data_IF_428086410167
#
_entry.id   IF_428086410167
#
_cell.length_a   1.000
_cell.length_b   1.000
_cell.length_c   1.000
_cell.angle_alpha   90.00
_cell.angle_beta   90.00
_cell.angle_gamma   90.00
#
_symmetry.space_group_name_H-M   'P 1'
#
loop_
_entity.id
_entity.type
_entity.pdbx_description
1 polymer ?
#
# COMPACT_ATOMS: atom_id res chain seq x y z
N UNK A 1 -9.05 -28.64 -31.13
CA UNK A 1 -10.27 -27.53 -31.36
C UNK A 1 -11.33 -27.83 -30.91
N UNK A 2 -11.57 -28.04 -29.60
CA UNK A 2 -12.70 -28.35 -28.78
C UNK A 2 -12.76 -27.56 -27.55
N UNK A 3 -11.82 -27.35 -27.20
CA UNK A 3 -11.66 -26.80 -25.99
C UNK A 3 -12.21 -25.17 -25.64
N UNK A 4 -12.43 -24.34 -26.66
CA UNK A 4 -12.56 -23.15 -26.86
C UNK A 4 -14.38 -23.16 -26.73
N UNK A 5 -14.80 -23.85 -27.11
CA UNK A 5 -16.53 -23.74 -27.61
C UNK A 5 -16.97 -23.71 -26.57
N UNK A 6 -16.76 -24.99 -25.75
CA UNK A 6 -17.03 -24.99 -24.25
C UNK A 6 -16.54 -23.73 -23.49
N UNK A 7 -15.65 -23.54 -23.62
CA UNK A 7 -15.69 -21.89 -22.29
C UNK A 7 -16.24 -20.64 -23.23
N UNK A 8 -16.44 -20.48 -24.23
CA UNK A 8 -17.60 -19.48 -25.12
C UNK A 8 -19.03 -19.62 -24.65
N UNK A 9 -19.46 -21.42 -24.15
CA UNK A 9 -20.86 -21.70 -24.14
C UNK A 9 -20.74 -21.33 -22.81
N UNK A 10 -20.20 -21.84 -22.14
CA UNK A 10 -20.03 -21.51 -19.93
C UNK A 10 -20.24 -19.60 -20.10
N UNK A 11 -19.89 -18.63 -21.17
CA UNK A 11 -19.76 -17.61 -20.64
C UNK A 11 -21.39 -16.86 -21.39
N UNK A 12 -21.78 -17.22 -22.12
CA UNK A 12 -23.39 -17.36 -22.34
C UNK A 12 -24.13 -17.66 -21.65
N UNK A 13 -23.81 -18.79 -21.14
CA UNK A 13 -25.18 -19.42 -19.90
C UNK A 13 -24.64 -18.01 -18.59
N UNK A 14 -23.59 -17.88 -18.33
CA UNK A 14 -23.14 -17.14 -17.27
C UNK A 14 -24.04 -15.87 -17.49
N UNK A 15 -23.73 -15.01 -18.91
CA UNK A 15 -23.99 -13.68 -19.69
C UNK A 15 -25.79 -13.83 -19.29
N UNK A 16 -26.92 -15.37 -19.66
CA UNK A 16 -28.13 -14.97 -19.82
C UNK A 16 -28.21 -15.21 -18.51
N UNK A 17 -27.71 -16.16 -17.37
CA UNK A 17 -27.75 -15.84 -15.84
C UNK A 17 -28.06 -14.82 -15.21
N UNK A 18 -26.96 -13.96 -15.60
CA UNK A 18 -26.80 -12.54 -15.05
C UNK A 18 -28.24 -11.87 -15.36
N UNK A 19 -28.65 -11.91 -16.75
CA UNK A 19 -29.51 -11.44 -17.51
C UNK A 19 -31.43 -11.12 -17.05
N UNK A 20 -31.18 -12.38 -16.12
CA UNK A 20 -32.58 -12.99 -15.67
C UNK A 20 -32.84 -11.85 -14.19
N UNK A 21 -33.62 -11.18 -14.02
CA UNK A 21 -34.34 -10.24 -12.80
C UNK A 21 -34.31 -10.50 -11.79
N UNK A 22 -34.36 -12.13 -11.27
CA UNK A 22 -34.59 -12.57 -9.71
C UNK A 22 -33.05 -12.98 -10.10
N UNK A 23 -32.18 -12.95 -10.86
CA UNK A 23 -30.58 -13.27 -10.83
C UNK A 23 -30.06 -12.84 -10.40
N UNK A 24 -30.51 -11.12 -11.48
CA UNK A 24 -29.85 -9.69 -11.07
C UNK A 24 -30.05 -9.05 -9.94
N UNK A 25 -31.35 -9.22 -9.30
CA UNK A 25 -31.84 -8.85 -7.67
C UNK A 25 -30.90 -9.44 -6.90
N UNK A 26 -31.07 -10.78 -7.37
CA UNK A 26 -29.99 -11.74 -6.11
C UNK A 26 -28.66 -11.34 -5.78
N UNK A 27 -28.11 -11.31 -7.26
CA UNK A 27 -26.87 -10.82 -7.79
C UNK A 27 -26.50 -9.47 -6.67
N UNK A 28 -27.33 -8.34 -7.21
CA UNK A 28 -27.13 -7.60 -6.63
C UNK A 28 -27.54 -7.29 -5.13
N UNK A 29 -28.66 -7.60 -4.27
CA UNK A 29 -28.48 -7.76 -2.85
C UNK A 29 -27.36 -8.62 -2.25
N UNK A 30 -26.63 -9.45 -2.80
CA UNK A 30 -25.47 -9.75 -2.20
C UNK A 30 -24.06 -8.94 -2.63
N UNK A 31 -24.29 -8.38 -3.64
CA UNK A 31 -22.97 -7.12 -3.95
C UNK A 31 -23.51 -5.62 -3.13
N UNK A 32 -24.71 -5.39 -2.92
CA UNK A 32 -24.80 -4.60 -1.89
C UNK A 32 -24.90 -4.67 -0.65
N UNK A 33 -24.96 -5.83 -0.11
CA UNK A 33 -24.68 -6.05 1.15
C UNK A 33 -22.97 -6.25 1.45
N UNK A 34 -22.36 -6.27 0.60
CA UNK A 34 -20.69 -5.65 0.88
C UNK A 34 -20.68 -4.86 -0.20
N UNK A 35 -20.58 -3.47 0.56
CA UNK A 35 -20.14 -2.23 -0.48
C UNK A 35 -19.25 -2.08 -1.16
N UNK A 36 -19.44 -2.90 -2.36
CA UNK A 36 -18.61 -2.39 -3.74
C UNK A 36 -18.17 -0.84 -4.10
N UNK A 37 -18.77 0.13 -4.14
CA UNK A 37 -18.53 0.97 -4.33
C UNK A 37 -17.14 2.00 -3.10
N UNK A 38 -18.00 1.51 -1.76
CA UNK A 38 -16.53 1.63 -0.85
C UNK A 38 -15.37 0.94 -1.24
N UNK A 39 -15.84 -0.20 -1.43
CA UNK A 39 -14.24 -1.38 -1.53
C UNK A 39 -13.44 -1.05 -2.68
N UNK A 40 -14.56 -0.02 -3.81
CA UNK A 40 -13.94 -0.03 -5.01
C UNK A 40 -13.23 1.14 -5.25
N UNK A 41 -13.64 2.16 -4.14
CA UNK A 41 -13.22 3.24 -4.28
C UNK A 41 -13.70 4.73 -5.94
N UNK A 42 -15.04 4.32 -5.89
CA UNK A 42 -15.87 4.48 -6.73
C UNK A 42 -17.29 5.46 -6.09
N UNK A 43 -16.86 6.31 -5.64
CA UNK A 43 -18.14 6.81 -4.75
C UNK A 43 -17.46 9.00 -5.50
N UNK A 44 -18.96 9.14 -6.32
CA UNK A 44 -18.86 10.59 -6.76
C UNK A 44 -18.96 11.37 -5.75
N UNK A 45 -18.18 12.49 -6.12
CA UNK A 45 -17.96 14.30 -5.57
C UNK A 45 -19.47 14.50 -5.57
N UNK A 46 -19.80 15.06 -4.85
CA UNK A 46 -20.45 15.98 -3.85
C UNK A 46 -20.23 16.98 -2.62
N UNK A 47 -19.80 17.72 -2.26
CA UNK A 47 -20.17 19.15 -2.36
C UNK A 47 -18.55 19.79 -2.34
N UNK A 48 -18.11 20.63 -3.33
CA UNK A 48 -17.43 21.68 -3.28
C UNK A 48 -18.40 23.12 -3.05
N UNK A 49 -17.98 23.56 -1.67
CA UNK A 49 -18.30 25.68 -1.43
C UNK A 49 -17.10 25.83 -0.65
N UNK A 50 -16.40 26.63 -1.45
CA UNK A 50 -15.59 27.95 -1.12
C UNK A 50 -14.66 28.10 -0.11
N UNK A 51 -13.15 27.78 0.41
CA UNK A 51 -12.72 29.40 0.43
C UNK A 51 -11.61 29.62 -0.67
N UNK A 52 -11.16 30.59 -1.05
CA UNK A 52 -9.97 31.13 -1.72
C UNK A 52 -8.92 31.19 -0.83
N UNK A 53 -7.77 30.10 -1.26
CA UNK A 53 -6.46 30.27 -0.56
C UNK A 53 -5.21 30.04 -1.61
N UNK A 54 -4.81 30.55 -2.13
CA UNK A 54 -3.13 30.32 -2.83
C UNK A 54 -2.19 28.96 -2.07
N UNK A 55 -3.02 27.88 -2.13
CA UNK A 55 -2.44 26.44 -1.73
C UNK A 55 -1.90 26.16 -3.12
N UNK A 56 -0.75 25.25 -2.94
CA UNK A 56 0.01 24.43 -4.29
C UNK A 56 -1.06 23.06 -3.64
N UNK A 57 -1.23 22.73 -5.09
CA UNK A 57 -2.51 21.47 -5.04
C UNK A 57 -2.07 20.00 -4.28
N UNK A 58 -2.75 20.29 -2.97
CA UNK A 58 -2.41 18.68 -2.24
C UNK A 58 -2.73 17.55 -3.25
N UNK A 59 -1.81 16.94 -3.45
CA UNK A 59 -1.52 15.59 -4.15
C UNK A 59 -2.88 14.50 -3.12
N UNK A 60 -3.57 14.17 -3.90
CA UNK A 60 -4.68 13.07 -3.33
C UNK A 60 -4.58 11.90 -3.30
N UNK A 61 -4.50 10.84 -2.69
CA UNK A 61 -4.48 8.82 -3.09
C UNK A 61 -4.66 8.77 -4.62
N UNK A 62 -5.78 9.43 -4.91
CA UNK A 62 -6.33 9.12 -6.14
C UNK A 62 -5.63 10.06 -7.63
N UNK A 63 -4.97 11.21 -7.50
CA UNK A 63 -4.03 11.92 -8.25
C UNK A 63 -2.78 10.74 -8.18
N UNK A 64 -2.30 9.93 -7.12
CA UNK A 64 -1.40 9.34 -6.87
C UNK A 64 -1.52 7.97 -7.93
N UNK A 65 -2.97 7.79 -8.25
CA UNK A 65 -2.90 6.57 -8.89
C UNK A 65 -3.01 6.38 -10.80
N UNK A 66 -2.63 8.37 -10.99
CA UNK A 66 -2.34 8.29 -12.43
C UNK A 66 -0.80 9.03 -12.48
N UNK A 67 0.01 8.71 -11.65
CA UNK A 67 1.46 9.12 -11.28
C UNK A 67 2.24 7.33 -11.88
N UNK A 68 3.06 8.13 -12.64
CA UNK A 68 4.06 7.12 -13.51
C UNK A 68 5.40 7.87 -13.11
N UNK A 69 6.38 6.45 -13.08
CA UNK A 69 7.93 7.10 -12.71
C UNK A 69 8.11 7.99 -13.87
N UNK A 70 9.17 8.87 -13.72
CA UNK A 70 10.02 9.67 -14.89
C UNK A 70 11.15 8.96 -15.06
N UNK A 71 11.56 7.69 -14.61
CA UNK A 71 12.93 7.54 -14.76
C UNK A 71 13.67 8.26 -13.86
N UNK A 72 13.30 9.09 -13.14
CA UNK A 72 14.54 9.68 -12.36
C UNK A 72 14.06 9.55 -10.73
N UNK A 73 13.27 10.06 -10.67
CA UNK A 73 12.42 10.44 -8.73
C UNK A 73 11.73 9.20 -8.45
N UNK A 74 12.34 7.97 -8.02
CA UNK A 74 11.53 7.20 -7.14
C UNK A 74 10.60 7.84 -6.39
N UNK A 75 10.58 8.90 -5.35
CA UNK A 75 9.95 9.28 -4.66
C UNK A 75 9.45 10.23 -5.51
N UNK A 76 8.19 10.98 -4.41
CA UNK A 76 7.22 12.08 -4.94
C UNK A 76 7.28 12.78 -3.38
N UNK A 77 7.30 14.05 -3.14
CA UNK A 77 6.97 14.54 -1.75
C UNK A 77 5.33 15.06 -1.81
N UNK A 78 4.54 14.53 -1.52
CA UNK A 78 2.89 14.54 -2.14
C UNK A 78 2.61 15.81 -1.16
N UNK A 79 3.27 16.12 0.41
CA UNK A 79 2.98 17.43 0.67
C UNK A 79 4.33 17.61 1.53
N UNK A 80 4.86 18.81 1.85
CA UNK A 80 5.66 19.61 2.64
C UNK A 80 5.99 18.85 3.80
N UNK A 81 4.80 18.52 4.40
CA UNK A 81 4.35 18.09 6.14
C UNK A 81 3.30 17.25 5.83
N UNK A 82 3.12 15.84 6.82
CA UNK A 82 2.37 15.25 7.41
C UNK A 82 0.49 16.16 7.50
N UNK A 83 -0.43 15.56 6.75
CA UNK A 83 -1.91 16.31 6.74
C UNK A 83 -2.98 15.89 8.05
N UNK A 84 -2.09 15.14 8.77
CA UNK A 84 -3.23 14.58 9.68
C UNK A 84 -4.04 15.17 11.12
N UNK A 85 -5.03 15.18 10.99
CA UNK A 85 -6.36 15.77 11.78
C UNK A 85 -5.89 15.92 13.24
N UNK A 86 -5.78 16.91 14.25
CA UNK A 86 -5.58 16.95 15.41
C UNK A 86 -6.75 15.72 16.09
N UNK A 87 -7.91 14.99 15.77
CA UNK A 87 -8.39 13.89 16.55
C UNK A 87 -7.33 12.57 16.31
N UNK A 88 -7.07 12.61 14.89
CA UNK A 88 -5.88 11.60 14.72
C UNK A 88 -4.57 11.81 15.48
N UNK A 89 -4.28 12.73 15.96
CA UNK A 89 -3.02 13.05 16.79
C UNK A 89 -2.96 12.39 17.72
N UNK A 90 -4.43 12.66 18.79
CA UNK A 90 -4.83 11.92 20.28
C UNK A 90 -3.55 10.92 20.20
N UNK A 91 -3.39 11.34 21.84
CA UNK A 91 -2.45 9.61 22.73
C UNK A 91 -3.84 9.14 23.42
N UNK A 92 -5.10 9.48 23.27
CA UNK A 92 -6.01 9.14 24.49
C UNK A 92 -6.09 7.28 24.51
N UNK A 93 -5.69 6.72 23.35
CA UNK A 93 -5.35 5.21 23.19
C UNK A 93 -3.78 4.45 23.20
N UNK A 94 -3.07 5.53 23.64
CA UNK A 94 -1.68 5.03 23.51
C UNK A 94 -1.44 4.89 22.09
N UNK A 95 -0.63 3.69 22.18
CA UNK A 95 0.11 3.25 21.09
C UNK A 95 -0.60 2.15 20.25
N UNK A 96 -1.00 1.87 19.00
CA UNK A 96 -1.68 0.65 18.55
C UNK A 96 -1.31 0.93 17.16
N UNK A 97 -1.40 -0.61 16.47
CA UNK A 97 -1.76 -0.75 14.95
C UNK A 97 -2.96 -1.18 14.77
N UNK A 98 -3.30 -1.06 13.43
CA UNK A 98 -4.77 -0.99 12.39
C UNK A 98 -4.22 -1.27 11.34
N UNK A 99 -5.03 -2.52 10.91
CA UNK A 99 -4.63 -3.01 9.59
C UNK A 99 -6.39 -3.33 8.41
N UNK A 100 -6.30 -2.35 7.88
CA UNK A 100 -7.30 -2.87 6.64
C UNK A 100 -7.77 -4.23 6.52
N UNK A 101 -8.63 -4.53 6.48
CA UNK A 101 -9.02 -6.04 5.70
C UNK A 101 -8.66 -6.13 4.38
N UNK A 102 -8.37 -7.41 3.98
CA UNK A 102 -7.88 -7.48 2.29
C UNK A 102 -9.24 -6.96 1.42
N UNK A 103 -9.14 -6.36 0.59
CA UNK A 103 -10.02 -6.22 -0.55
C UNK A 103 -10.47 -7.32 -1.30
N UNK A 104 -11.91 -7.52 -2.23
CA UNK A 104 -12.15 -8.75 -3.20
C UNK A 104 -11.24 -9.06 -3.85
N UNK A 105 -10.26 -8.44 -4.29
CA UNK A 105 -8.78 -9.18 -4.79
C UNK A 105 -7.81 -9.40 -3.72
N UNK A 106 -7.99 -9.63 -2.18
CA UNK A 106 -7.27 -10.15 -1.50
C UNK A 106 -5.78 -9.06 -1.16
N UNK A 107 -6.04 -7.81 -1.59
CA UNK A 107 -5.36 -7.17 -2.03
C UNK A 107 -4.97 -6.30 -0.32
N UNK A 108 -4.10 -6.02 0.02
CA UNK A 108 -3.63 -4.84 1.26
C UNK A 108 -4.50 -3.82 0.97
N UNK A 109 -4.76 -3.29 2.40
CA UNK A 109 -5.13 -2.09 2.08
C UNK A 109 -4.51 -1.37 3.27
N UNK A 110 -5.13 -0.04 3.64
CA UNK A 110 -4.34 1.02 4.30
C UNK A 110 -4.15 0.80 5.53
N UNK A 111 -2.81 0.74 6.27
CA UNK A 111 -1.92 0.16 7.70
C UNK A 111 -1.94 1.55 8.40
N UNK A 112 -2.44 2.04 9.70
CA UNK A 112 -2.33 2.80 10.37
C UNK A 112 -1.80 2.39 11.60
N UNK A 113 -0.66 3.22 12.57
CA UNK A 113 -0.66 3.12 14.12
C UNK A 113 -0.63 4.31 14.64
N UNK A 114 -0.07 4.74 15.69
CA UNK A 114 0.23 5.16 16.91
C UNK A 114 1.37 4.34 16.81
N UNK A 115 2.54 5.03 16.86
CA UNK A 115 3.84 3.90 16.96
C UNK A 115 4.30 5.16 18.65
N UNK A 116 5.02 3.43 19.19
CA UNK A 116 5.20 4.00 20.20
C UNK A 116 6.66 2.75 20.89
N UNK A 117 6.98 3.22 22.00
CA UNK A 117 8.53 1.88 22.41
C UNK A 117 7.69 0.61 22.36
N UNK A 118 6.63 0.27 23.08
CA UNK A 118 5.74 -0.59 23.80
C UNK A 118 5.49 -1.34 22.31
N UNK A 119 5.20 -1.14 21.33
CA UNK A 119 4.78 -1.67 20.07
C UNK A 119 6.13 -2.40 19.77
N UNK A 120 7.29 -1.50 19.70
CA UNK A 120 8.79 -2.00 19.18
C UNK A 120 8.73 -3.60 19.29
N UNK A 121 9.25 -4.51 18.56
CA UNK A 121 9.70 -6.03 19.26
C UNK A 121 10.60 -6.31 19.95
N UNK A 122 10.38 -7.19 21.41
CA UNK A 122 11.18 -7.03 22.07
C UNK A 122 12.38 -9.04 21.58
N UNK A 123 11.25 -9.46 20.25
CA UNK A 123 11.82 -10.59 20.44
C UNK A 123 12.37 -10.78 18.65
N UNK A 124 12.79 -11.79 18.38
CA UNK A 124 14.13 -11.62 16.77
C UNK A 124 12.17 -11.92 15.95
N UNK A 125 12.59 -11.71 14.94
CA UNK A 125 11.82 -11.83 13.71
C UNK A 125 12.17 -12.57 13.35
N UNK A 126 10.82 -13.28 12.78
CA UNK A 126 10.44 -14.90 12.65
C UNK A 126 10.37 -14.65 10.81
N UNK A 127 10.40 -15.96 10.12
CA UNK A 127 9.97 -16.14 8.74
C UNK A 127 8.32 -15.94 8.30
N UNK A 128 8.63 -14.90 7.59
CA UNK A 128 7.41 -14.62 6.59
C UNK A 128 6.89 -15.58 5.72
N UNK A 129 7.84 -16.68 5.22
CA UNK A 129 7.42 -16.85 3.92
C UNK A 129 6.34 -17.50 3.60
N UNK A 130 5.22 -18.01 4.84
CA UNK A 130 4.01 -18.60 4.18
C UNK A 130 3.03 -17.64 4.00
N UNK A 131 3.30 -16.06 4.12
CA UNK A 131 2.22 -15.29 3.24
C UNK A 131 2.27 -15.28 1.79
N UNK A 132 1.55 -15.00 0.92
CA UNK A 132 2.11 -14.56 -0.70
C UNK A 132 1.02 -14.00 -1.01
N UNK A 133 1.93 -12.38 -0.86
CA UNK A 133 0.53 -11.84 -1.36
C UNK A 133 -0.06 -11.76 -2.64
N UNK A 134 -0.69 -10.54 -3.16
CA UNK A 134 -1.33 -10.56 -4.97
C UNK A 134 -0.46 -9.98 -5.71
N UNK A 135 -0.44 -11.00 -6.71
CA UNK A 135 0.81 -10.44 -7.90
C UNK A 135 2.25 -11.20 -7.61
N UNK A 136 2.51 -12.02 -6.69
CA UNK A 136 3.61 -12.55 -6.62
C UNK A 136 3.82 -13.49 -7.24
N UNK A 137 5.23 -12.91 -8.31
CA UNK A 137 6.13 -13.94 -9.41
C UNK A 137 7.62 -13.20 -9.16
N UNK A 138 7.89 -13.61 -8.23
CA UNK A 138 9.44 -13.88 -7.83
C UNK A 138 10.18 -14.12 -8.52
N UNK A 139 11.67 -13.63 -8.84
CA UNK A 139 12.89 -14.43 -9.42
C UNK A 139 13.79 -13.35 -9.12
N UNK A 140 15.22 -14.53 -9.04
CA UNK A 140 16.50 -13.89 -8.30
C UNK A 140 17.12 -12.81 -9.88
N UNK A 141 17.46 -11.45 -8.92
CA UNK A 141 18.20 -10.56 -9.96
C UNK A 141 19.88 -10.60 -8.91
N UNK A 142 20.49 -9.35 -9.81
CA UNK A 142 21.41 -8.42 -9.15
C UNK A 142 20.82 -7.34 -9.32
N UNK A 143 21.21 -6.80 -7.61
CA UNK A 143 20.76 -5.34 -7.04
C UNK A 143 21.71 -4.73 -5.89
N UNK A 144 21.97 -3.41 -6.18
CA UNK A 144 23.33 -3.08 -5.21
C UNK A 144 24.37 -4.32 -4.81
N UNK A 145 24.60 -4.80 -6.18
CA UNK A 145 25.89 -5.42 -6.28
C UNK A 145 26.30 -6.88 -6.32
N UNK A 146 25.03 -7.41 -5.55
CA UNK A 146 24.13 -8.95 -5.16
C UNK A 146 23.09 -9.41 -5.41
N UNK A 147 23.26 -10.48 -5.49
CA UNK A 147 21.99 -11.71 -6.30
C UNK A 147 20.92 -11.57 -4.76
N UNK A 148 20.00 -10.93 -5.32
CA UNK A 148 18.85 -10.99 -4.23
C UNK A 148 17.59 -11.15 -5.29
N UNK A 149 16.44 -11.26 -4.54
CA UNK A 149 15.23 -11.14 -5.34
C UNK A 149 14.77 -9.76 -5.51
N UNK A 150 13.59 -10.49 -6.99
CA UNK A 150 13.18 -8.87 -7.17
C UNK A 150 11.89 -7.94 -6.74
N UNK A 151 11.16 -9.20 -5.79
CA UNK A 151 10.17 -8.92 -4.98
C UNK A 151 10.17 -9.22 -3.32
N UNK A 152 9.68 -8.27 -2.48
CA UNK A 152 9.85 -8.67 -1.18
C UNK A 152 8.72 -8.37 -0.34
N UNK A 153 8.73 -9.57 0.31
CA UNK A 153 7.27 -9.43 1.12
C UNK A 153 7.53 -8.11 2.05
N UNK A 154 6.93 -7.35 1.03
CA UNK A 154 7.15 -6.15 2.07
C UNK A 154 6.29 -5.60 2.87
N UNK A 155 6.45 -5.31 4.40
CA UNK A 155 5.51 -4.72 5.20
C UNK A 155 5.10 -2.99 5.35
N UNK A 156 3.95 -2.66 5.74
CA UNK A 156 3.42 -1.83 5.26
C UNK A 156 3.64 -0.74 6.64
N UNK A 157 3.38 -1.59 7.70
CA UNK A 157 3.92 -1.55 8.92
C UNK A 157 5.35 -2.05 9.34
N UNK A 158 6.79 -1.80 9.27
CA UNK A 158 7.81 -2.59 9.33
C UNK A 158 7.95 -3.24 10.67
N UNK A 159 7.80 -4.60 10.86
CA UNK A 159 8.27 -5.54 12.25
C UNK A 159 9.32 -4.73 12.85
N UNK A 160 10.52 -3.80 12.62
CA UNK A 160 10.81 -3.24 13.60
C UNK A 160 9.82 -1.56 14.51
N UNK A 161 9.20 -1.47 13.99
CA UNK A 161 8.29 -0.63 14.55
C UNK A 161 7.10 -1.33 15.63
N UNK A 162 6.77 -2.39 15.01
CA UNK A 162 5.37 -2.68 15.44
C UNK A 162 5.19 -4.15 16.00
N UNK A 163 6.45 -5.10 16.02
CA UNK A 163 6.82 -6.33 15.83
C UNK A 163 5.63 -7.51 15.19
N UNK A 164 4.78 -6.72 14.57
CA UNK A 164 3.81 -7.45 13.69
C UNK A 164 4.68 -7.95 12.07
N UNK A 165 4.22 -9.36 12.29
CA UNK A 165 5.17 -10.40 11.66
C UNK A 165 4.75 -11.09 10.26
N UNK A 166 3.76 -12.38 10.46
CA UNK A 166 3.43 -12.95 9.38
C UNK A 166 1.99 -12.37 8.94
N UNK A 167 1.05 -11.34 9.46
CA UNK A 167 0.27 -10.76 9.04
C UNK A 167 0.14 -10.26 7.72
N UNK A 168 -1.32 -11.00 6.88
CA UNK A 168 -1.27 -10.99 5.45
C UNK A 168 -2.03 -9.89 5.48
N UNK A 169 -2.65 -9.13 5.96
CA UNK A 169 -3.05 -7.81 6.13
C UNK A 169 -2.23 -6.67 5.83
N UNK A 170 -0.54 -7.12 6.33
CA UNK A 170 0.76 -5.99 6.54
C UNK A 170 1.33 -6.27 5.47
N UNK A 171 1.27 -6.96 4.74
CA UNK A 171 2.35 -7.76 3.60
C UNK A 171 1.63 -7.58 1.95
N UNK A 172 2.65 -6.96 1.56
CA UNK A 172 1.95 -6.59 -0.26
C UNK A 172 3.36 -7.38 -0.95
N UNK A 173 3.45 -7.41 -2.03
CA UNK A 173 4.25 -7.30 -3.34
C UNK A 173 5.00 -6.47 -3.55
N UNK A 174 6.52 -5.78 -2.87
CA UNK A 174 7.18 -4.54 -3.06
C UNK A 174 8.36 -4.89 -3.84
N UNK A 175 9.00 -4.07 -4.25
CA UNK A 175 10.15 -4.54 -5.20
C UNK A 175 11.61 -4.47 -4.02
N UNK A 176 12.69 -5.12 -4.47
CA UNK A 176 13.79 -5.00 -3.56
C UNK A 176 13.83 -3.16 -3.75
N UNK A 177 14.27 -2.65 -4.99
CA UNK A 177 13.95 -1.31 -4.75
C UNK A 177 13.13 -0.37 -3.66
N UNK A 178 11.87 -0.65 -3.82
CA UNK A 178 11.24 0.22 -3.12
C UNK A 178 11.22 -0.34 -1.74
N UNK A 179 11.60 -1.43 -1.54
CA UNK A 179 11.80 -1.96 0.42
C UNK A 179 12.70 -1.44 0.68
N UNK A 180 14.08 -1.80 -0.01
CA UNK A 180 15.25 -1.45 0.87
C UNK A 180 16.44 -1.25 -0.39
N UNK A 181 16.44 0.21 -0.51
CA UNK A 181 17.83 0.68 -1.63
C UNK A 181 19.13 0.95 -0.85
N UNK A 182 20.46 0.11 -0.87
CA UNK A 182 21.23 0.53 -0.14
C UNK A 182 21.96 1.82 -1.02
N UNK A 183 22.02 2.09 -1.96
CA UNK A 183 22.54 2.88 -2.79
C UNK A 183 21.71 3.88 -2.88
N UNK A 184 20.79 4.02 -3.06
CA UNK A 184 19.95 5.11 -2.98
C UNK A 184 18.75 5.05 -1.74
N UNK A 185 19.19 5.32 -0.62
CA UNK A 185 18.15 4.64 0.24
C UNK A 185 16.81 5.72 1.06
N UNK A 186 17.21 6.74 0.25
CA UNK A 186 16.13 7.67 0.58
C UNK A 186 15.01 7.71 -0.71
N UNK A 187 15.28 6.76 -1.65
CA UNK A 187 14.47 5.76 -2.54
C UNK A 187 13.04 4.89 -1.98
N UNK A 188 13.51 4.40 -0.36
CA UNK A 188 13.22 3.79 -0.47
C UNK A 188 12.33 3.54 1.08
N UNK A 189 11.58 2.58 1.56
CA UNK A 189 10.69 2.25 2.28
C UNK A 189 11.68 2.68 3.75
N UNK A 190 12.40 1.42 4.00
CA UNK A 190 13.40 1.20 4.73
C UNK A 190 14.28 2.43 5.58
N UNK A 191 14.40 4.00 4.42
CA UNK A 191 15.06 4.99 5.40
C UNK A 191 14.08 5.95 6.32
N UNK A 192 12.65 5.81 5.71
CA UNK A 192 11.44 6.55 6.22
C UNK A 192 11.34 5.42 7.39
N UNK A 193 11.36 4.12 8.10
CA UNK A 193 11.31 3.85 8.73
C UNK A 193 12.03 3.69 10.09
N UNK A 194 13.06 3.60 9.20
CA UNK A 194 14.91 3.42 10.55
C UNK A 194 14.54 4.97 11.04
N UNK A 195 14.23 6.74 9.67
CA UNK A 195 13.90 7.92 11.04
C UNK A 195 12.53 8.08 11.66
N UNK A 196 11.74 6.94 12.10
CA UNK A 196 10.48 6.95 13.06
C UNK A 196 11.40 5.87 13.79
N UNK A 197 11.70 4.62 13.61
CA UNK A 197 12.45 3.92 14.50
C UNK A 197 13.42 4.53 15.75
N UNK A 198 14.66 5.07 14.82
CA UNK A 198 15.50 5.76 15.58
C UNK A 198 15.05 6.92 16.77
N UNK A 199 14.09 7.68 16.25
CA UNK A 199 13.27 9.00 16.94
C UNK A 199 12.56 8.46 18.21
N UNK A 200 11.49 7.28 18.04
CA UNK A 200 10.99 6.57 19.33
C UNK A 200 11.87 6.03 19.99
N UNK A 201 13.29 5.31 19.44
CA UNK A 201 13.98 4.74 20.35
C UNK A 201 14.68 5.76 21.14
N UNK A 202 14.93 6.87 20.47
CA UNK A 202 16.18 7.52 21.70
C UNK A 202 15.17 9.08 22.98
N UNK A 203 13.82 9.17 21.90
CA UNK A 203 12.97 9.98 22.37
C UNK A 203 11.80 9.54 23.66
N UNK A 204 11.58 8.10 23.37
CA UNK A 204 10.38 7.74 23.72
C UNK A 204 9.24 8.36 23.64
N UNK A 205 8.93 9.20 22.83
CA UNK A 205 7.78 10.00 22.04
C UNK A 205 6.90 8.76 20.85
N UNK A 206 6.04 9.49 20.30
CA UNK A 206 5.08 8.30 20.13
C UNK A 206 5.09 9.19 17.96
N UNK A 207 4.84 8.50 17.36
CA UNK A 207 4.69 8.95 15.68
C UNK A 207 3.62 8.55 15.62
N UNK A 208 2.20 9.29 14.75
CA UNK A 208 0.76 8.65 14.11
C UNK A 208 2.14 8.26 12.73
N UNK A 209 1.17 7.50 12.28
CA UNK A 209 1.78 6.24 10.91
C UNK A 209 0.75 5.68 10.08
N UNK A 210 1.07 6.34 9.30
CA UNK A 210 0.04 5.83 8.21
C UNK A 210 0.63 5.29 6.75
N UNK A 211 0.53 4.15 5.96
CA UNK A 211 1.02 3.43 4.62
C UNK A 211 -0.31 2.99 3.97
N UNK A 212 -0.39 3.57 2.86
CA UNK A 212 -1.61 3.80 1.90
C UNK A 212 -0.81 2.66 0.37
N UNK A 213 -0.89 1.36 0.25
CA UNK A 213 -0.89 1.23 -0.50
C UNK A 213 -1.89 1.90 -1.80
N UNK A 214 -1.49 1.96 -3.15
CA UNK A 214 -1.96 2.61 -4.14
C UNK A 214 -1.77 1.37 -5.35
N UNK A 215 -2.99 1.23 -5.69
CA UNK A 215 -3.45 0.39 -7.02
C UNK A 215 -4.45 0.75 -7.69
N UNK A 216 -3.61 0.78 -8.96
CA UNK A 216 -4.21 1.35 -10.28
C UNK A 216 -5.82 -0.02 -10.60
N UNK A 217 -7.04 0.41 -10.45
CA UNK A 217 -8.26 -0.51 -11.03
C UNK A 217 -8.09 -1.85 -9.88
N UNK A 218 -7.98 -2.92 -11.31
CA UNK A 218 -8.00 -4.49 -10.61
C UNK A 218 -6.37 -4.55 -10.76
N UNK A 219 -4.88 -4.33 -10.34
CA UNK A 219 -4.21 -4.33 -10.63
C UNK A 219 -3.61 -5.08 -9.00
N UNK A 220 -2.89 -5.94 -9.30
CA UNK A 220 -2.60 -7.10 -8.26
C UNK A 220 -1.19 -6.69 -7.69
N UNK A 221 -0.57 -6.26 -8.19
CA UNK A 221 0.64 -5.32 -7.27
C UNK A 221 0.47 -3.55 -7.87
N UNK A 222 0.95 -3.21 -6.39
CA UNK A 222 0.54 -1.82 -6.37
C UNK A 222 1.46 -0.68 -6.74
N UNK A 223 1.12 -0.10 -7.63
CA UNK A 223 1.88 1.22 -8.00
C UNK A 223 3.06 1.91 -7.49
N UNK A 224 3.02 1.54 -6.05
CA UNK A 224 3.48 2.48 -4.97
C UNK A 224 3.03 2.66 -3.92
N UNK A 225 3.46 3.22 -2.84
CA UNK A 225 2.90 3.03 -0.96
C UNK A 225 2.95 4.86 -0.92
N UNK A 226 2.01 5.48 -0.28
CA UNK A 226 1.82 6.49 0.13
C UNK A 226 2.42 6.52 1.63
N UNK A 227 3.51 7.13 2.62
CA UNK A 227 3.62 7.10 3.49
C UNK A 227 3.46 8.71 4.35
N UNK A 228 3.00 8.67 5.11
CA UNK A 228 2.57 9.72 6.13
C UNK A 228 3.18 9.22 7.29
N UNK A 229 3.73 10.31 8.37
CA UNK A 229 4.44 10.37 9.93
C UNK A 229 4.28 11.42 10.24
N UNK A 230 4.27 11.96 11.92
CA UNK A 230 3.81 13.05 12.37
C UNK A 230 4.44 12.68 14.14
N UNK A 231 5.53 13.23 14.30
CA UNK A 231 5.86 13.35 15.77
C UNK A 231 4.48 13.95 16.83
N UNK A 232 4.48 13.22 18.07
CA UNK A 232 3.45 13.67 18.78
C UNK A 232 3.50 14.97 19.72
N UNK A 233 4.50 14.80 20.50
CA UNK A 233 5.28 15.08 21.75
C UNK A 233 6.12 16.26 21.13
N UNK A 234 6.75 16.68 20.09
CA UNK A 234 7.03 17.64 19.33
C UNK A 234 7.40 17.42 17.49
N UNK A 235 7.93 18.52 17.12
CA UNK A 235 8.00 18.47 15.46
C UNK A 235 8.56 18.26 14.78
N UNK A 236 9.19 16.99 15.49
CA UNK A 236 11.35 16.67 14.90
C UNK A 236 10.61 15.48 13.35
N UNK A 237 9.44 14.84 13.64
CA UNK A 237 9.23 13.93 12.43
C UNK A 237 7.82 14.70 11.92
N UNK A 238 8.40 14.67 10.74
CA UNK A 238 6.80 15.29 9.53
C UNK A 238 7.40 14.87 8.55
N UNK A 239 6.73 14.07 7.48
CA UNK A 239 6.70 13.58 5.93
C UNK A 239 4.86 13.34 5.34
N UNK A 240 5.12 13.65 4.04
CA UNK A 240 4.57 12.81 3.34
C UNK A 240 4.65 12.40 1.99
N UNK A 241 4.86 11.20 1.80
CA UNK A 241 5.50 10.87 0.41
C UNK A 241 5.21 9.71 -0.28
N UNK A 242 5.19 9.80 -1.94
CA UNK A 242 4.64 8.64 -2.24
C UNK A 242 6.11 8.05 -3.34
N UNK A 243 6.40 6.75 -2.50
CA UNK A 243 7.26 5.66 -3.36
C UNK A 243 6.92 5.13 -4.31
N UNK A 244 7.23 4.71 -5.68
CA UNK A 244 7.08 3.96 -6.53
C UNK A 244 7.50 2.99 -6.20
N UNK A 245 6.58 1.60 -6.59
CA UNK A 245 7.07 0.20 -6.81
C UNK A 245 7.69 0.08 -7.77
N UNK A 246 8.90 0.47 -7.87
CA UNK A 246 9.45 0.24 -9.27
C UNK A 246 11.25 -0.69 -9.12
N UNK A 247 11.97 -1.43 -10.21
CA UNK A 247 12.76 -1.78 -10.02
C UNK A 247 13.83 -1.24 -10.88
N UNK A 248 14.62 -0.75 -10.64
CA UNK A 248 15.82 -0.31 -11.73
C UNK A 248 16.38 -1.58 -12.77
N UNK A 249 15.59 -1.57 -13.71
CA UNK A 249 16.26 -2.54 -14.84
C UNK A 249 15.18 -3.11 -15.12
N UNK A 250 14.25 -3.45 -14.65
CA UNK A 250 13.26 -4.24 -14.81
C UNK A 250 11.96 -3.27 -15.20
N UNK A 251 11.20 -3.90 -15.71
CA UNK A 251 9.73 -3.53 -16.41
C UNK A 251 8.60 -4.35 -15.43
N UNK A 252 7.69 -4.04 -14.55
CA UNK A 252 6.67 -4.55 -13.60
C UNK A 252 5.12 -4.62 -14.42
N UNK A 253 4.65 -5.70 -14.66
CA UNK A 253 3.45 -5.46 -14.86
C UNK A 253 2.51 -5.74 -13.83
N UNK A 254 1.68 -4.46 -13.28
CA UNK A 254 1.25 -4.72 -11.87
C UNK A 254 -0.26 -5.08 -12.27
N UNK A 255 -0.19 -5.14 -13.21
CA UNK A 255 -1.81 -6.70 -13.38
C UNK A 255 -1.53 -7.71 -12.75
N UNK A 256 -0.31 -8.73 -13.29
CA UNK A 256 -0.25 -9.99 -13.13
C UNK A 256 1.42 -10.12 -12.10
N UNK A 257 2.24 -8.76 -11.85
CA UNK A 257 3.34 -9.34 -11.08
C UNK A 257 4.06 -10.11 -12.06
N UNK A 258 3.61 -10.21 -13.01
CA UNK A 258 5.27 -10.79 -14.27
C UNK A 258 5.92 -9.52 -14.12
N UNK A 259 7.62 -9.88 -14.64
CA UNK A 259 8.41 -8.68 -15.18
C UNK A 259 9.53 -9.20 -16.23
N UNK A 260 9.76 -8.04 -17.06
CA UNK A 260 10.81 -7.98 -17.70
C UNK A 260 12.16 -7.25 -17.51
N UNK A 261 13.46 -7.80 -17.50
CA UNK A 261 14.31 -7.12 -17.60
C UNK A 261 14.34 -6.02 -19.05
N UNK A 262 14.68 -4.91 -18.38
CA UNK A 262 15.09 -4.00 -19.67
C UNK A 262 16.52 -4.31 -20.40
#
# INVERSE_FOLDING_TARGET
>A
MKKNKSLFIILIFLAIFIVQPNNFNAIKSGLTQNDIPNQLNIADSAEEKNSNSNLNPTLKNDDLKSKEYDGKNQVIVVNEKSQFTKDELSLENGSWEKYSDLDFLNRVGIAEAMLGKDLMPTEDRESISSITPTGWKNKKIIFNGKEDYLYNRSHLIGFQLSGENANAKNLFTGTRALNANFEDEQSSMVYYENKIANYIKNTNHHVRYRVTPIFRNVELVARGVRMEAQSIEDDEISFDVYIFNIQPGYKINYLTGSSQKN
#
